data_IF_088762230388
#
_entry.id   IF_088762230388
#
_cell.length_a   1.000
_cell.length_b   1.000
_cell.length_c   1.000
_cell.angle_alpha   90.00
_cell.angle_beta   90.00
_cell.angle_gamma   90.00
#
_symmetry.space_group_name_H-M   'P 1'
#
loop_
_entity.id
_entity.type
_entity.pdbx_description
1 polymer ?
#
# COMPACT_ATOMS: atom_id res chain seq x y z
N UNK A 1 21.21 5.19 -39.94
CA UNK A 1 20.65 3.80 -39.50
C UNK A 1 19.69 3.56 -38.50
N UNK A 2 18.19 3.55 -38.68
CA UNK A 2 17.72 3.93 -37.61
C UNK A 2 17.24 2.47 -37.41
N UNK A 3 17.19 1.85 -36.29
CA UNK A 3 16.99 0.13 -35.64
C UNK A 3 15.49 0.12 -35.03
N UNK A 4 14.61 -0.33 -36.34
CA UNK A 4 13.15 -0.83 -35.78
C UNK A 4 13.36 -1.27 -34.59
N UNK A 5 12.64 -1.07 -33.91
CA UNK A 5 11.73 -1.83 -32.70
C UNK A 5 10.98 -2.84 -33.16
N UNK A 6 11.56 -4.26 -32.81
CA UNK A 6 10.72 -5.24 -33.12
C UNK A 6 8.99 -4.82 -32.69
N UNK A 7 8.03 -4.77 -33.63
CA UNK A 7 7.08 -5.26 -33.61
C UNK A 7 5.97 -5.52 -32.61
N UNK A 8 5.38 -4.51 -31.70
CA UNK A 8 4.87 -5.12 -30.37
C UNK A 8 3.51 -5.96 -31.20
N UNK A 9 2.99 -7.34 -30.24
CA UNK A 9 1.77 -7.45 -30.30
C UNK A 9 0.63 -6.30 -30.22
N UNK A 10 -0.72 -7.09 -30.28
CA UNK A 10 -1.62 -6.28 -29.90
C UNK A 10 -1.33 -5.86 -28.01
N UNK A 11 -1.98 -4.41 -28.29
CA UNK A 11 -1.38 -3.49 -26.45
C UNK A 11 -2.46 -4.34 -26.20
N UNK A 12 -2.19 -4.97 -25.31
CA UNK A 12 -2.43 -5.40 -23.78
C UNK A 12 -2.15 -4.22 -22.94
N UNK A 13 -3.34 -3.04 -22.52
CA UNK A 13 -3.39 -1.70 -22.01
C UNK A 13 -2.80 -2.88 -20.53
N UNK A 14 -1.83 -2.50 -20.15
CA UNK A 14 -0.71 -3.33 -18.99
C UNK A 14 -1.36 -2.55 -18.02
N UNK A 15 -2.11 -3.23 -17.23
CA UNK A 15 -2.89 -2.64 -16.03
C UNK A 15 -2.06 -3.30 -14.67
N UNK A 16 -1.44 -2.08 -14.32
CA UNK A 16 -0.43 -2.28 -13.20
C UNK A 16 -0.94 -1.99 -12.04
N UNK A 17 -1.80 -2.99 -11.09
CA UNK A 17 -2.50 -3.09 -10.19
C UNK A 17 -1.48 -3.24 -8.93
N UNK A 18 -2.11 -2.42 -8.15
CA UNK A 18 -1.77 -1.96 -6.98
C UNK A 18 -2.43 -1.92 -5.63
N UNK A 19 -2.03 -2.98 -4.81
CA UNK A 19 -2.94 -2.76 -2.95
C UNK A 19 -1.89 -1.16 -2.37
N UNK A 20 -3.41 -0.18 -1.94
CA UNK A 20 -2.77 0.85 -1.52
C UNK A 20 -3.21 0.14 0.39
N UNK A 21 -2.88 0.52 1.16
CA UNK A 21 -2.71 0.12 2.68
C UNK A 21 -2.20 1.70 3.37
N UNK A 22 -3.33 1.70 4.51
CA UNK A 22 -3.24 2.78 5.16
C UNK A 22 -3.32 4.17 4.34
N UNK A 23 -4.57 3.94 2.89
CA UNK A 23 -4.55 4.56 1.65
C UNK A 23 -5.24 5.82 2.04
N UNK A 24 -5.51 6.54 3.82
CA UNK A 24 -6.68 7.66 3.73
C UNK A 24 -7.37 8.23 3.29
N UNK A 25 -7.63 9.40 2.53
CA UNK A 25 -8.73 9.74 1.53
C UNK A 25 -7.79 9.23 -0.33
N UNK A 26 -6.64 8.91 -0.06
CA UNK A 26 -6.76 8.26 -1.83
C UNK A 26 -5.38 9.31 -2.39
N UNK A 27 -5.10 10.20 -1.62
CA UNK A 27 -3.91 11.06 -2.31
C UNK A 27 -2.36 10.75 -3.00
N UNK A 28 -1.93 9.31 -2.39
CA UNK A 28 -0.60 8.85 -2.68
C UNK A 28 -1.57 7.93 -4.09
N UNK A 29 -2.49 7.26 -4.37
CA UNK A 29 -3.53 6.57 -4.79
C UNK A 29 -3.72 7.68 -5.83
N UNK A 30 -4.07 8.90 -5.89
CA UNK A 30 -4.03 9.96 -7.40
C UNK A 30 -2.45 9.77 -8.35
N UNK A 31 -1.54 9.89 -7.34
CA UNK A 31 -0.27 10.44 -8.16
C UNK A 31 0.10 8.96 -8.69
N UNK A 32 -0.33 7.71 -8.20
CA UNK A 32 0.41 6.24 -8.96
C UNK A 32 -0.94 6.00 -10.21
N UNK A 33 -2.05 6.91 -9.92
CA UNK A 33 -3.15 6.21 -11.09
C UNK A 33 -2.41 7.59 -12.26
N UNK A 34 -1.96 8.52 -11.83
CA UNK A 34 -1.89 9.48 -12.45
C UNK A 34 -0.39 8.88 -13.27
N UNK A 35 0.54 8.18 -12.70
CA UNK A 35 1.36 7.85 -13.38
C UNK A 35 1.16 6.29 -14.03
N UNK A 36 -0.19 5.88 -15.03
CA UNK A 36 -0.67 4.65 -14.79
C UNK A 36 -0.87 3.39 -14.22
N UNK A 37 -0.79 3.68 -12.78
CA UNK A 37 -1.13 2.31 -12.22
C UNK A 37 -2.46 2.66 -11.45
N UNK A 38 -3.18 1.43 -11.69
CA UNK A 38 -4.34 0.89 -10.97
C UNK A 38 -4.38 0.59 -9.42
N UNK A 39 -4.99 1.31 -8.25
CA UNK A 39 -5.34 1.02 -7.13
C UNK A 39 -6.79 -0.39 -7.16
N UNK A 40 -6.05 -1.36 -6.94
CA UNK A 40 -7.50 -2.69 -7.45
C UNK A 40 -8.15 -2.59 -6.09
N UNK A 41 -7.39 -2.20 -4.39
CA UNK A 41 -7.88 -2.44 -3.56
C UNK A 41 -7.54 -1.14 -2.54
N UNK A 42 -8.03 -0.18 -2.07
CA UNK A 42 -7.55 0.37 -1.12
C UNK A 42 -8.28 0.08 0.63
N UNK A 43 -7.33 -0.12 1.37
CA UNK A 43 -7.81 -0.39 2.95
C UNK A 43 -7.57 0.64 3.89
N UNK A 44 -7.95 1.21 4.84
CA UNK A 44 -8.00 2.30 5.49
C UNK A 44 -9.20 2.06 7.09
N UNK A 45 -8.41 2.30 7.91
CA UNK A 45 -9.48 2.29 9.31
C UNK A 45 -10.34 3.09 9.21
N UNK A 46 -10.29 4.54 8.74
CA UNK A 46 -11.23 5.80 8.99
C UNK A 46 -12.19 5.64 8.21
N UNK A 47 -13.74 5.23 8.95
CA UNK A 47 -14.44 5.66 7.90
C UNK A 47 -14.93 6.93 6.88
N UNK A 48 -14.09 7.76 7.23
CA UNK A 48 -14.40 8.93 6.72
C UNK A 48 -13.39 9.04 5.44
N UNK A 49 -12.11 8.69 5.86
CA UNK A 49 -11.30 8.81 4.86
C UNK A 49 -11.86 7.32 3.44
N UNK A 50 -12.43 6.41 4.24
CA UNK A 50 -13.13 5.39 2.87
C UNK A 50 -14.01 5.87 2.21
N UNK A 51 -15.02 6.71 2.72
CA UNK A 51 -16.11 7.30 2.05
C UNK A 51 -15.56 8.64 1.30
N UNK A 52 -14.52 9.21 1.62
CA UNK A 52 -13.80 10.40 0.49
C UNK A 52 -12.95 9.45 -0.47
N UNK A 53 -12.27 8.73 -0.04
CA UNK A 53 -11.84 7.93 -1.67
C UNK A 53 -12.86 7.12 -2.12
N UNK A 54 -13.95 6.33 -2.10
CA UNK A 54 -14.43 5.85 -2.60
C UNK A 54 -15.63 7.27 -3.65
N UNK A 55 -15.63 8.44 -3.22
CA UNK A 55 -16.05 9.35 -3.84
C UNK A 55 -15.20 9.59 -5.19
N UNK A 56 -13.17 9.30 -4.66
CA UNK A 56 -12.49 10.46 -5.50
C UNK A 56 -12.26 9.04 -6.72
N UNK A 57 -12.38 7.68 -6.53
CA UNK A 57 -11.45 6.66 -6.89
C UNK A 57 -12.77 5.56 -7.22
N UNK A 58 -13.42 5.69 -7.95
CA UNK A 58 -15.02 4.82 -7.71
C UNK A 58 -14.75 3.50 -8.74
N UNK A 59 -13.50 3.30 -9.16
CA UNK A 59 -13.13 2.17 -9.97
C UNK A 59 -12.36 1.39 -9.24
N UNK A 60 -11.93 1.38 -7.72
CA UNK A 60 -11.11 1.27 -6.75
C UNK A 60 -12.01 0.24 -5.49
N UNK A 61 -11.78 -0.83 -5.24
CA UNK A 61 -12.33 -1.40 -3.95
C UNK A 61 -11.99 -1.08 -2.97
N UNK A 62 -12.43 -0.23 -2.27
CA UNK A 62 -11.46 0.72 -0.97
C UNK A 62 -12.61 -0.14 0.32
N UNK A 63 -11.82 -0.97 1.26
CA UNK A 63 -12.39 -1.91 2.30
C UNK A 63 -12.23 -0.55 3.70
N UNK A 64 -12.94 -0.60 4.52
CA UNK A 64 -12.38 -0.34 5.97
C UNK A 64 -12.40 -1.57 6.58
N UNK A 65 -10.95 -1.52 7.35
CA UNK A 65 -10.84 -2.56 8.24
C UNK A 65 -9.05 -2.20 8.70
N UNK A 66 -9.37 -3.02 10.05
CA UNK A 66 -7.86 -2.52 10.83
C UNK A 66 -7.16 -3.09 10.64
N UNK A 67 -5.91 -2.67 9.80
CA UNK A 67 -4.43 -3.27 9.30
C UNK A 67 -3.24 -3.92 10.61
N UNK A 68 -4.10 -3.31 11.88
CA UNK A 68 -2.77 -3.48 12.93
C UNK A 68 -3.92 -4.91 13.64
N UNK A 69 -4.60 -4.97 13.62
CA UNK A 69 -5.05 -6.54 13.81
C UNK A 69 -5.52 -7.50 12.68
N UNK A 70 -5.60 -7.47 11.55
CA UNK A 70 -5.76 -7.67 10.53
C UNK A 70 -5.01 -9.25 10.67
N UNK A 71 -5.28 -10.29 9.72
CA UNK A 71 -3.76 -11.16 9.56
C UNK A 71 -3.69 -11.32 8.39
N UNK A 72 -2.21 -10.78 7.67
CA UNK A 72 -2.30 -10.65 6.40
C UNK A 72 -2.49 -11.68 5.18
N UNK A 73 -2.68 -12.76 5.86
CA UNK A 73 -3.19 -13.71 4.91
C UNK A 73 -4.48 -13.44 4.15
N UNK A 74 -6.00 -12.71 5.58
CA UNK A 74 -6.93 -12.46 4.77
C UNK A 74 -7.23 -11.38 3.94
N UNK A 75 -6.09 -10.34 4.00
CA UNK A 75 -5.53 -9.27 3.23
C UNK A 75 -5.12 -10.32 1.91
N UNK A 76 -4.71 -11.35 1.49
CA UNK A 76 -3.97 -11.89 0.67
C UNK A 76 -5.42 -12.50 -0.36
N UNK A 77 -6.47 -13.23 0.68
CA UNK A 77 -7.53 -13.65 0.46
C UNK A 77 -8.66 -12.37 -0.07
N UNK A 78 -8.54 -11.67 0.38
CA UNK A 78 -9.35 -10.46 -0.67
C UNK A 78 -8.70 -9.83 -1.04
N UNK A 79 -7.54 -10.00 -1.56
CA UNK A 79 -7.13 -9.63 -2.91
C UNK A 79 -7.50 -10.85 -4.16
N UNK A 80 -6.97 -12.18 -3.92
CA UNK A 80 -7.21 -12.80 -4.67
C UNK A 80 -8.73 -13.03 -4.84
N UNK A 81 -9.95 -12.79 -4.56
CA UNK A 81 -11.23 -12.75 -4.33
C UNK A 81 -11.72 -11.28 -5.49
N UNK A 82 -10.48 -10.64 -4.97
CA UNK A 82 -11.55 -9.44 -5.77
C UNK A 82 -10.61 -9.70 -6.98
N UNK A 83 -9.58 -9.74 -7.64
CA UNK A 83 -8.84 -9.96 -8.43
C UNK A 83 -8.65 -11.25 -9.26
N UNK A 84 -9.08 -12.16 -9.45
CA UNK A 84 -8.85 -13.10 -9.48
C UNK A 84 -7.08 -13.77 -9.13
N UNK A 85 -6.35 -13.84 -8.62
CA UNK A 85 -5.35 -13.66 -8.69
C UNK A 85 -3.99 -13.34 -9.31
N UNK A 86 -4.81 -12.36 -9.50
CA UNK A 86 -4.06 -11.25 -10.29
C UNK A 86 -2.70 -11.18 -9.04
N UNK A 87 -1.27 -11.18 -10.17
CA UNK A 87 -0.06 -10.75 -9.61
C UNK A 87 0.13 -9.17 -8.99
N UNK A 88 -0.23 -8.54 -7.73
CA UNK A 88 -0.15 -7.11 -7.44
C UNK A 88 1.80 -6.49 -8.25
N UNK A 89 1.72 -5.31 -8.73
CA UNK A 89 2.81 -4.95 -9.19
C UNK A 89 4.03 -4.24 -7.68
N UNK A 90 2.79 -3.94 -7.04
CA UNK A 90 3.41 -3.26 -5.89
C UNK A 90 2.20 -2.55 -4.71
N UNK A 91 3.30 -3.10 -3.96
CA UNK A 91 2.10 -2.23 -2.36
C UNK A 91 2.62 -0.86 -1.64
N UNK A 92 1.10 0.07 -1.93
CA UNK A 92 1.82 1.12 -1.45
C UNK A 92 1.14 1.93 -0.21
N UNK A 93 1.36 2.89 0.37
CA UNK A 93 0.80 3.02 1.92
C UNK A 93 1.58 4.30 2.81
N UNK A 94 1.15 4.73 3.67
CA UNK A 94 1.49 5.61 4.69
C UNK A 94 1.03 5.15 6.23
N UNK A 95 1.53 4.30 6.45
CA UNK A 95 1.45 3.39 7.91
C UNK A 95 1.58 4.97 8.89
N UNK A 96 0.32 5.32 9.91
CA UNK A 96 0.85 6.27 10.67
C UNK A 96 1.89 6.58 11.50
N UNK A 97 2.65 7.63 11.04
CA UNK A 97 3.85 7.86 12.24
C UNK A 97 3.94 8.12 13.41
N UNK A 98 2.81 8.29 14.04
CA UNK A 98 2.68 8.88 15.90
C UNK A 98 3.59 8.48 16.57
N UNK A 99 4.78 7.47 16.65
CA UNK A 99 5.82 7.37 17.34
C UNK A 99 7.02 8.32 17.13
N UNK A 100 7.32 8.93 16.15
CA UNK A 100 8.85 9.31 15.26
C UNK A 100 8.41 10.86 15.08
N UNK A 101 7.19 11.14 15.56
CA UNK A 101 7.13 12.65 15.33
C UNK A 101 8.29 13.50 16.54
N UNK A 102 8.90 14.70 16.54
CA UNK A 102 9.13 15.35 17.69
C UNK A 102 8.82 16.02 18.52
N UNK A 103 7.15 15.97 18.77
CA UNK A 103 6.50 16.22 19.49
C UNK A 103 6.18 14.75 20.47
N UNK A 104 6.76 13.69 20.32
CA UNK A 104 6.62 12.54 21.61
C UNK A 104 7.37 12.76 22.14
N UNK A 105 7.39 13.15 23.61
CA UNK A 105 8.70 12.78 24.57
C UNK A 105 8.56 11.97 25.83
N UNK A 106 7.60 11.22 24.94
CA UNK A 106 7.49 9.48 26.31
C UNK A 106 7.23 8.26 25.36
N UNK A 107 8.57 8.24 24.19
CA UNK A 107 8.70 6.98 24.02
C UNK A 107 8.74 6.22 25.03
N UNK A 108 7.70 4.26 24.74
CA UNK A 108 8.40 3.48 25.68
C UNK A 108 9.04 2.18 25.35
N UNK A 109 9.76 1.70 25.11
CA UNK A 109 10.27 0.53 24.30
C UNK A 109 9.30 -0.26 23.72
N UNK A 110 8.15 -0.62 24.66
CA UNK A 110 6.87 -1.39 24.12
C UNK A 110 5.76 -0.69 23.33
N UNK A 111 6.01 0.60 22.43
CA UNK A 111 5.06 1.31 22.15
C UNK A 111 4.21 0.40 20.62
N UNK A 112 2.84 0.15 21.29
CA UNK A 112 1.97 0.16 20.36
C UNK A 112 2.15 0.36 18.63
N UNK A 113 2.72 1.70 18.74
CA UNK A 113 2.62 2.36 17.64
C UNK A 113 3.64 1.78 16.49
N UNK A 114 4.79 0.72 16.95
CA UNK A 114 5.83 -0.11 16.37
C UNK A 114 5.04 -1.15 15.43
N UNK A 115 3.61 -0.96 15.98
CA UNK A 115 2.90 -2.28 15.03
C UNK A 115 3.01 -2.04 13.79
N UNK A 116 1.97 -0.73 13.44
CA UNK A 116 1.51 -0.65 12.21
C UNK A 116 3.00 -0.67 11.49
N UNK A 117 3.95 -0.26 11.75
CA UNK A 117 5.15 -0.72 10.59
C UNK A 117 5.20 -2.17 10.37
N UNK A 118 5.33 -2.82 11.71
CA UNK A 118 4.99 -4.26 11.31
C UNK A 118 3.84 -4.83 10.63
N UNK A 119 2.88 -4.13 10.88
CA UNK A 119 1.92 -4.68 9.81
C UNK A 119 2.08 -4.39 8.45
N UNK A 120 2.33 -3.17 8.30
CA UNK A 120 3.03 -3.18 6.83
C UNK A 120 4.30 -4.41 6.27
N UNK A 121 4.72 -4.35 6.88
CA UNK A 121 6.05 -5.17 6.41
C UNK A 121 5.54 -6.44 6.50
N UNK A 122 4.92 -6.89 7.38
CA UNK A 122 3.87 -8.70 7.29
C UNK A 122 3.25 -8.73 5.92
N UNK A 123 2.37 -7.55 6.07
CA UNK A 123 1.64 -7.41 4.49
C UNK A 123 2.49 -7.50 3.42
N UNK A 124 3.34 -6.67 3.10
CA UNK A 124 4.83 -6.87 1.87
C UNK A 124 4.71 -8.45 2.05
N UNK A 125 5.43 -9.05 3.07
CA UNK A 125 6.03 -10.32 2.83
C UNK A 125 5.32 -11.19 2.60
N UNK A 126 3.73 -11.21 3.36
CA UNK A 126 2.80 -12.26 2.64
C UNK A 126 2.54 -11.92 1.41
N UNK A 127 2.29 -11.01 0.57
CA UNK A 127 2.20 -11.12 -0.43
C UNK A 127 3.38 -11.06 -1.85
N UNK A 128 4.74 -11.18 -1.21
CA UNK A 128 6.01 -11.44 -2.11
C UNK A 128 5.70 -12.98 -1.89
N UNK A 129 5.35 -13.46 -1.07
CA UNK A 129 5.55 -15.34 -0.66
C UNK A 129 4.18 -16.00 -1.86
N UNK A 130 3.27 -15.43 -1.47
CA UNK A 130 1.98 -16.12 -2.00
C UNK A 130 1.64 -15.35 -3.72
N UNK A 131 1.98 -14.14 -3.93
CA UNK A 131 1.80 -13.94 -5.09
C UNK A 131 2.77 -13.23 -6.14
N UNK A 132 4.07 -13.23 -5.02
CA UNK A 132 4.66 -11.94 -5.74
C UNK A 132 4.72 -10.55 -5.88
N UNK A 133 5.58 -9.87 -5.83
CA UNK A 133 6.08 -8.80 -5.81
C UNK A 133 6.90 -7.88 -6.50
N UNK A 134 6.81 -6.87 -7.16
CA UNK A 134 7.91 -6.11 -7.69
C UNK A 134 8.62 -4.71 -6.69
N UNK A 135 7.90 -4.30 -6.59
CA UNK A 135 8.11 -3.07 -5.67
C UNK A 135 6.95 -3.07 -4.35
N UNK A 136 7.57 -1.77 -3.32
CA UNK A 136 6.51 -1.52 -2.30
C UNK A 136 7.19 0.02 -2.21
N UNK A 137 6.08 0.79 -1.76
CA UNK A 137 6.34 2.38 -1.72
C UNK A 137 6.07 2.52 -0.32
N UNK A 138 6.55 2.73 1.04
CA UNK A 138 6.24 3.30 2.26
C UNK A 138 6.63 4.74 2.42
N UNK A 139 5.06 5.65 2.46
CA UNK A 139 5.58 6.94 3.01
C UNK A 139 5.64 7.18 4.48
N UNK A 140 6.42 8.03 5.08
CA UNK A 140 6.58 8.45 5.91
C UNK A 140 7.64 9.78 6.49
N UNK A 141 7.68 10.17 7.39
CA UNK A 141 8.57 11.37 7.91
C UNK A 141 9.61 11.10 7.85
N UNK A 142 10.92 12.54 7.71
CA UNK A 142 11.99 11.98 8.19
C UNK A 142 13.04 11.16 9.12
N UNK A 143 12.17 11.38 10.12
CA UNK A 143 12.20 10.91 11.76
C UNK A 143 12.95 9.30 11.56
N UNK A 144 11.95 9.14 10.53
CA UNK A 144 12.23 7.23 10.53
C UNK A 144 13.68 7.22 10.23
N UNK A 145 14.23 7.37 9.58
CA UNK A 145 15.84 7.47 9.41
C UNK A 145 16.52 7.89 10.30
N UNK A 146 16.17 8.85 11.64
CA UNK A 146 17.26 8.58 12.91
C UNK A 146 17.94 7.68 13.31
N UNK A 147 19.18 7.78 13.81
CA UNK A 147 19.67 6.81 15.02
C UNK A 147 18.91 6.43 15.87
N UNK A 148 17.93 6.26 16.19
CA UNK A 148 16.77 6.04 17.33
C UNK A 148 15.90 4.94 17.29
N UNK A 149 15.84 4.43 15.68
CA UNK A 149 15.14 3.73 15.39
C UNK A 149 15.96 2.40 14.42
N UNK A 150 16.79 2.54 14.33
CA UNK A 150 18.00 1.72 13.67
C UNK A 150 17.94 0.01 14.94
N UNK A 151 17.80 -1.09 14.38
CA UNK A 151 17.70 -2.12 15.17
C UNK A 151 19.14 -3.02 14.44
#
# INVERSE_FOLDING_TARGET
>A
MRSERPAVGPEVPVDWPVLSVFSGAGGLDLGFQSAGFRSAIAIDIDPAAIATYKRNHPNTKAVQLDLASTDPTDIVNLWENHTGRIKPVGIIGGPPCQGFSSSNLHQKQNDPRHRLLDSYANIVEKFAVYLGLDFFVLENVPGLVGRRHQR
#
